data_IF_579771017838
#
_entry.id   IF_579771017838
#
_cell.length_a   1.000
_cell.length_b   1.000
_cell.length_c   1.000
_cell.angle_alpha   90.00
_cell.angle_beta   90.00
_cell.angle_gamma   90.00
#
_symmetry.space_group_name_H-M   'P 1'
#
loop_
_entity.id
_entity.type
_entity.pdbx_description
1 polymer ?
#
# COMPACT_ATOMS: atom_id res chain seq x y z
N UNK A 1 11.91 5.07 0.30
CA UNK A 1 10.67 4.81 1.08
C UNK A 1 9.84 5.70 0.89
N UNK A 2 8.86 5.06 1.18
CA UNK A 2 7.62 6.20 1.23
C UNK A 2 6.68 6.03 2.71
N UNK A 3 6.21 7.24 2.70
CA UNK A 3 5.21 7.12 4.18
C UNK A 3 3.45 7.61 4.14
N UNK A 4 2.70 7.13 4.14
CA UNK A 4 1.49 7.20 4.13
C UNK A 4 1.18 7.82 5.77
N UNK A 5 -0.02 8.61 5.77
CA UNK A 5 -0.02 9.07 7.20
C UNK A 5 -1.59 9.78 6.88
N UNK A 6 -2.51 9.17 6.90
CA UNK A 6 -3.93 9.60 6.55
C UNK A 6 -4.66 10.56 7.69
N UNK A 7 -5.07 11.60 8.01
CA UNK A 7 -5.67 11.99 8.93
C UNK A 7 -7.18 11.61 8.68
N UNK A 8 -7.66 11.23 10.37
CA UNK A 8 -8.82 11.12 10.21
C UNK A 8 -9.51 12.21 11.51
N UNK A 9 -10.91 12.35 11.37
CA UNK A 9 -11.64 13.16 12.41
C UNK A 9 -11.16 12.51 13.74
N UNK A 10 -11.49 12.91 14.70
CA UNK A 10 -11.02 12.43 16.21
C UNK A 10 -11.98 11.64 16.56
N UNK A 11 -13.47 11.80 16.21
CA UNK A 11 -14.45 10.60 16.36
C UNK A 11 -14.17 9.02 16.01
N UNK A 12 -13.95 9.56 14.76
CA UNK A 12 -13.55 7.94 13.74
C UNK A 12 -12.62 6.93 13.77
N UNK A 13 -11.49 7.72 14.91
CA UNK A 13 -10.27 7.13 14.67
C UNK A 13 -10.52 5.83 15.55
N UNK A 14 -10.85 5.96 16.63
CA UNK A 14 -10.99 4.92 17.43
C UNK A 14 -11.73 3.73 17.36
N UNK A 15 -12.91 3.79 16.31
CA UNK A 15 -13.64 3.07 15.30
C UNK A 15 -12.75 1.98 14.12
N UNK A 16 -11.48 2.11 14.19
CA UNK A 16 -10.35 1.40 13.43
C UNK A 16 -9.75 0.59 13.60
N UNK A 17 -10.26 -0.71 13.19
CA UNK A 17 -9.36 -1.73 13.52
C UNK A 17 -7.74 -2.11 13.23
N UNK A 18 -6.77 -1.39 13.77
CA UNK A 18 -5.71 -1.22 13.78
C UNK A 18 -5.07 -1.27 14.89
N UNK A 19 -3.56 -1.66 14.79
CA UNK A 19 -3.46 -1.93 15.86
C UNK A 19 -3.08 -0.92 17.19
N UNK A 20 -3.21 -1.48 18.27
CA UNK A 20 -2.90 -0.07 19.51
C UNK A 20 -1.08 0.68 19.41
N UNK A 21 -1.17 1.69 19.43
CA UNK A 21 0.32 2.11 19.65
C UNK A 21 1.04 1.53 20.30
N UNK A 22 2.16 1.41 19.66
CA UNK A 22 3.55 0.94 19.96
C UNK A 22 4.46 1.48 18.64
N UNK A 23 5.19 2.30 18.52
CA UNK A 23 6.30 2.00 17.36
C UNK A 23 7.02 0.63 17.71
N UNK A 24 6.14 0.24 16.95
CA UNK A 24 6.95 -1.29 16.81
C UNK A 24 7.81 -1.48 15.25
N UNK A 25 8.64 -1.45 14.41
CA UNK A 25 9.05 -2.80 13.76
C UNK A 25 8.03 -3.60 13.73
N UNK A 26 7.50 -3.83 12.80
CA UNK A 26 6.24 -5.29 12.95
C UNK A 26 7.80 -6.39 13.28
N UNK A 27 7.60 -6.69 14.27
CA UNK A 27 8.39 -7.73 15.20
C UNK A 27 8.00 -9.05 15.29
N UNK A 28 7.34 -9.51 14.68
CA UNK A 28 6.89 -10.74 13.84
C UNK A 28 7.41 -10.79 12.74
N UNK A 29 7.49 -12.22 12.55
CA UNK A 29 8.11 -12.53 11.17
C UNK A 29 7.38 -12.60 9.77
N UNK A 30 7.74 -11.09 9.35
CA UNK A 30 6.46 -10.68 8.18
C UNK A 30 6.84 -11.94 7.29
N UNK A 31 5.70 -12.40 6.42
CA UNK A 31 5.23 -13.32 5.65
C UNK A 31 4.69 -12.96 4.45
N UNK A 32 4.80 -13.54 3.56
CA UNK A 32 4.13 -13.13 1.93
C UNK A 32 2.99 -13.65 1.99
N UNK A 33 2.01 -12.70 1.84
CA UNK A 33 0.17 -13.80 2.02
C UNK A 33 -0.18 -12.83 0.77
N UNK A 34 -1.12 -13.62 0.24
CA UNK A 34 -2.26 -13.06 -0.79
C UNK A 34 -3.29 -12.20 0.00
N UNK A 35 -4.20 -11.92 -0.55
CA UNK A 35 -5.37 -11.08 -0.29
C UNK A 35 -5.63 -10.29 0.79
N UNK A 36 -4.11 -9.42 0.97
CA UNK A 36 -3.92 -8.45 2.15
C UNK A 36 -5.17 -7.15 2.12
N UNK A 37 -5.51 -6.81 0.72
CA UNK A 37 -6.87 -6.29 0.37
C UNK A 37 -8.05 -6.29 1.65
N UNK A 38 -8.03 -7.51 1.76
CA UNK A 38 -9.34 -7.55 2.33
C UNK A 38 -9.52 -7.30 3.62
N UNK A 39 -8.49 -7.17 4.27
CA UNK A 39 -8.66 -6.11 5.31
C UNK A 39 -7.66 -4.68 5.47
N UNK A 40 -7.68 -4.18 6.23
CA UNK A 40 -6.75 -2.70 6.57
C UNK A 40 -5.05 -3.02 5.74
N UNK A 41 -4.94 -2.37 4.50
CA UNK A 41 -3.74 -2.61 3.24
C UNK A 41 -2.86 -1.23 3.46
N UNK A 42 -1.90 -1.30 3.42
CA UNK A 42 -1.37 -0.34 3.01
C UNK A 42 -1.00 -0.48 1.33
N UNK A 43 -1.34 0.19 0.67
CA UNK A 43 -0.81 -0.35 -1.16
C UNK A 43 0.44 0.92 -2.04
N UNK A 44 0.90 0.67 -2.46
CA UNK A 44 1.77 1.15 -3.28
C UNK A 44 2.03 0.54 -5.02
N UNK A 45 1.59 1.71 -5.83
CA UNK A 45 1.27 1.21 -7.48
C UNK A 45 2.84 1.66 -7.70
N UNK A 46 3.72 1.30 -8.88
CA UNK A 46 4.89 1.31 -9.45
C UNK A 46 4.65 1.40 -10.49
N UNK A 47 4.99 2.17 -11.43
CA UNK A 47 4.41 2.23 -12.74
C UNK A 47 5.99 2.96 -13.91
N UNK A 48 6.52 2.26 -14.82
CA UNK A 48 7.34 2.85 -15.63
C UNK A 48 6.62 4.04 -16.37
N UNK A 49 7.14 5.40 -16.60
CA UNK A 49 6.13 6.62 -17.99
C UNK A 49 6.04 5.73 -19.45
N UNK A 50 4.84 5.73 -19.95
CA UNK A 50 4.48 5.60 -20.92
C UNK A 50 4.45 3.70 -21.13
N UNK A 51 4.69 3.23 -20.02
CA UNK A 51 4.23 1.56 -20.06
C UNK A 51 3.36 0.90 -19.49
N UNK A 52 2.57 -0.11 -19.69
CA UNK A 52 0.97 -0.37 -19.61
C UNK A 52 1.38 -1.13 -18.31
N UNK A 53 2.73 -1.61 -18.17
CA UNK A 53 3.15 -2.73 -17.13
C UNK A 53 3.25 -2.00 -16.14
N UNK A 54 2.88 -2.19 -14.41
CA UNK A 54 2.99 -1.63 -13.03
C UNK A 54 3.00 -2.54 -12.46
N UNK A 55 3.75 -2.47 -11.02
CA UNK A 55 3.56 -3.10 -9.90
C UNK A 55 2.73 -2.94 -8.71
N UNK A 56 2.06 -3.72 -7.92
CA UNK A 56 1.08 -3.37 -6.70
C UNK A 56 1.70 -4.10 -5.65
N UNK A 57 2.77 -3.30 -4.66
CA UNK A 57 2.99 -3.69 -3.60
C UNK A 57 1.69 -3.84 -2.79
N UNK A 58 1.67 -4.71 -1.16
CA UNK A 58 0.77 -4.48 -0.53
C UNK A 58 1.26 -4.75 0.98
N UNK A 59 0.70 -3.89 2.08
CA UNK A 59 1.54 -4.29 3.04
C UNK A 59 0.53 -4.17 4.24
N UNK A 60 0.36 -5.20 4.96
CA UNK A 60 -0.14 -4.86 6.23
C UNK A 60 0.11 -4.11 7.18
N UNK A 61 -0.48 -3.83 8.42
CA UNK A 61 -0.09 -3.08 9.21
C UNK A 61 0.92 -3.69 10.53
N UNK A 62 0.28 -5.16 10.26
CA UNK A 62 1.91 -6.43 10.94
C UNK A 62 2.81 -6.59 10.12
N UNK A 63 3.42 -6.33 9.12
CA UNK A 63 4.28 -6.38 8.56
C UNK A 63 4.25 -6.81 7.22
N UNK A 64 2.90 -8.02 7.09
CA UNK A 64 2.88 -9.22 6.33
C UNK A 64 2.67 -8.26 4.68
N UNK A 65 3.02 -9.02 4.14
CA UNK A 65 3.36 -8.66 2.40
C UNK A 65 3.10 -9.06 1.11
N UNK A 66 2.84 -8.69 -0.05
CA UNK A 66 3.00 -9.52 -1.38
C UNK A 66 3.58 -7.84 -1.82
N UNK A 67 3.99 -8.53 -3.10
CA UNK A 67 4.53 -7.63 -4.43
C UNK A 67 3.68 -8.19 -5.95
N UNK A 68 3.28 -7.71 -6.50
CA UNK A 68 2.08 -8.38 -7.77
C UNK A 68 2.95 -7.49 -8.61
N UNK A 69 3.07 -8.21 -10.07
CA UNK A 69 3.57 -7.27 -11.46
C UNK A 69 1.85 -7.91 -12.32
N UNK A 70 1.73 -6.75 -12.68
CA UNK A 70 0.73 -7.08 -13.75
C UNK A 70 1.21 -5.80 -14.73
N UNK A 71 1.01 -6.85 -16.37
CA UNK A 71 1.44 -6.81 -17.99
C UNK A 71 0.61 -5.29 -18.31
N UNK A 72 -0.74 -4.95 -18.13
CA UNK A 72 -1.25 -4.21 -17.88
C UNK A 72 -2.80 -3.91 -16.86
N UNK A 73 -3.24 -2.77 -17.10
CA UNK A 73 -4.69 -2.32 -16.32
C UNK A 73 -5.27 -4.08 -15.97
N UNK A 74 -4.96 -4.41 -14.54
CA UNK A 74 -5.98 -5.81 -13.69
C UNK A 74 -5.10 -6.86 -14.90
N UNK A 75 -3.88 -7.02 -15.44
CA UNK A 75 -4.20 -8.56 -16.10
C UNK A 75 -2.09 -8.38 -15.60
N UNK A 76 -2.86 -10.06 -15.69
CA UNK A 76 -1.69 -10.69 -14.77
C UNK A 76 -1.76 -11.06 -13.12
N UNK A 77 -0.91 -9.85 -12.63
CA UNK A 77 -1.44 -9.57 -11.20
C UNK A 77 -0.70 -11.09 -10.89
N UNK A 78 0.09 -11.28 -11.07
CA UNK A 78 1.13 -12.39 -10.44
C UNK A 78 2.34 -12.13 -9.80
N UNK A 79 1.99 -12.80 -8.54
CA UNK A 79 3.38 -12.42 -7.28
C UNK A 79 5.26 -12.65 -8.12
N UNK A 80 5.49 -10.75 -7.65
CA UNK A 80 7.19 -11.24 -8.04
C UNK A 80 8.05 -12.01 -7.66
N UNK A 81 8.64 -12.83 -8.49
CA UNK A 81 9.38 -13.53 -7.62
C UNK A 81 10.52 -13.62 -6.49
N UNK A 82 10.80 -12.25 -7.70
CA UNK A 82 12.70 -11.19 -7.20
C UNK A 82 12.27 -10.51 -6.27
N UNK A 83 11.09 -10.18 -5.87
CA UNK A 83 10.94 -8.83 -4.60
C UNK A 83 11.38 -9.65 -2.99
N UNK A 84 12.01 -9.23 -2.40
CA UNK A 84 12.04 -8.71 -1.24
C UNK A 84 11.19 -8.42 0.14
N UNK A 85 11.19 -8.91 1.37
CA UNK A 85 10.39 -7.86 2.04
C UNK A 85 10.46 -6.64 2.26
N UNK A 86 9.60 -5.93 2.25
CA UNK A 86 10.02 -4.51 2.64
C UNK A 86 10.00 -4.63 4.05
N UNK A 87 10.77 -3.57 4.29
CA UNK A 87 10.21 -2.89 5.81
C UNK A 87 9.12 -1.86 5.99
N UNK A 88 8.41 -2.84 7.40
CA UNK A 88 7.47 -1.87 7.24
C UNK A 88 7.41 -1.61 8.83
N UNK A 89 6.69 -0.36 9.12
CA UNK A 89 6.71 0.65 10.51
C UNK A 89 5.45 1.47 10.12
N UNK A 90 4.89 0.51 11.62
CA UNK A 90 3.02 1.49 11.61
C UNK A 90 3.35 2.48 13.10
N UNK A 91 2.53 3.39 13.51
CA UNK A 91 2.51 4.00 14.55
C UNK A 91 1.27 4.87 14.29
N UNK A 92 1.07 4.69 15.54
CA UNK A 92 -0.67 5.80 15.66
C UNK A 92 -0.91 6.68 17.01
N UNK A 93 -1.33 7.88 17.08
CA UNK A 93 -1.03 8.40 17.83
C UNK A 93 -2.76 9.00 17.97
N UNK A 94 -3.07 9.77 19.12
CA UNK A 94 -4.54 10.49 18.88
C UNK A 94 -5.05 11.55 17.69
N UNK A 95 -3.65 11.70 17.04
CA UNK A 95 -4.06 12.32 16.05
C UNK A 95 -4.15 11.49 14.42
N UNK A 96 -3.69 10.40 14.47
CA UNK A 96 -3.67 9.95 13.26
C UNK A 96 -2.78 8.19 13.61
N UNK A 97 -2.51 7.74 12.34
CA UNK A 97 -1.95 6.79 11.84
C UNK A 97 -1.01 6.93 10.76
N UNK A 98 0.71 6.47 10.99
CA UNK A 98 1.58 6.83 9.96
C UNK A 98 2.02 5.08 9.60
N UNK A 99 2.03 4.96 7.91
CA UNK A 99 2.57 3.58 7.80
C UNK A 99 3.86 4.16 7.03
N UNK A 100 5.22 3.78 7.51
CA UNK A 100 6.20 4.08 6.59
C UNK A 100 6.60 2.46 6.04
N UNK A 101 7.18 2.28 4.96
CA UNK A 101 7.06 1.44 4.04
C UNK A 101 8.52 1.44 3.09
N UNK A 102 9.66 0.73 3.50
CA UNK A 102 11.09 0.79 2.61
C UNK A 102 11.10 -0.24 1.93
N UNK A 103 10.69 -0.41 0.77
CA UNK A 103 11.27 -1.53 -0.30
C UNK A 103 12.57 -1.45 -0.66
N UNK A 104 13.01 -2.52 -0.99
CA UNK A 104 14.09 -2.68 -2.23
C UNK A 104 13.93 -2.85 -3.69
N UNK A 105 13.95 -1.71 -4.61
CA UNK A 105 13.74 -1.93 -5.92
C UNK A 105 14.13 -3.19 -6.62
N UNK A 106 16.16 -2.89 -6.37
CA UNK A 106 16.71 -4.33 -6.93
C UNK A 106 16.48 -5.76 -6.50
N UNK A 107 16.42 -6.74 -7.20
CA UNK A 107 16.91 -6.82 -8.86
C UNK A 107 15.01 -6.80 -9.83
N UNK A 108 14.39 -6.56 -8.99
CA UNK A 108 13.01 -6.39 -10.07
C UNK A 108 12.67 -5.06 -10.60
N UNK A 109 13.04 -3.89 -10.38
CA UNK A 109 12.92 -3.11 -10.78
C UNK A 109 14.60 -2.65 -11.40
N UNK A 110 14.45 -2.64 -12.69
CA UNK A 110 15.67 -2.54 -13.47
C UNK A 110 15.86 -1.29 -14.37
N UNK A 111 15.30 -0.23 -13.61
CA UNK A 111 15.27 1.06 -14.30
C UNK A 111 15.86 2.54 -13.65
N UNK A 112 16.62 2.86 -14.55
CA UNK A 112 17.31 4.37 -13.63
C UNK A 112 16.07 5.50 -13.25
N UNK A 113 14.97 4.97 -14.15
CA UNK A 113 13.60 6.07 -14.21
C UNK A 113 13.20 5.84 -12.98
N UNK A 114 12.85 7.26 -12.23
CA UNK A 114 11.70 7.07 -10.84
C UNK A 114 10.55 6.81 -11.19
N UNK A 115 10.11 5.78 -11.01
CA UNK A 115 8.56 5.77 -11.50
C UNK A 115 7.23 6.22 -11.35
N UNK A 116 6.44 6.40 -11.93
CA UNK A 116 5.33 6.91 -11.51
C UNK A 116 4.34 6.11 -10.57
N UNK A 117 3.72 6.95 -9.78
CA UNK A 117 3.30 5.71 -8.43
C UNK A 117 2.31 6.04 -7.63
N UNK A 118 1.64 5.43 -7.22
CA UNK A 118 0.17 5.84 -6.81
C UNK A 118 0.34 4.91 -4.96
N UNK A 119 -0.61 5.99 -4.37
CA UNK A 119 -0.13 5.30 -2.93
C UNK A 119 -1.65 5.36 -2.34
N UNK A 120 -2.05 4.07 -1.95
CA UNK A 120 -3.45 3.98 -1.33
C UNK A 120 -3.33 3.13 0.26
N UNK A 121 -4.59 2.88 0.40
CA UNK A 121 -4.87 2.20 1.59
C UNK A 121 -6.84 1.98 1.31
N UNK A 122 -6.53 0.49 2.07
CA UNK A 122 -8.21 0.09 2.91
C UNK A 122 -7.94 0.07 3.50
N UNK A 123 -9.31 0.20 4.71
CA UNK A 123 -9.06 0.77 6.13
C UNK A 123 -10.20 -0.15 6.34
N UNK A 124 -10.01 -1.27 7.03
CA UNK A 124 -11.20 -1.91 8.12
C UNK A 124 -11.29 -0.97 9.01
N UNK A 125 -13.15 -1.08 9.58
CA UNK A 125 -13.48 -0.75 11.00
C UNK A 125 -13.76 -1.57 11.69
N UNK A 126 -14.46 -1.42 13.10
CA UNK A 126 -14.50 -2.27 13.85
C UNK A 126 -15.73 -2.96 13.62
N UNK A 127 -16.63 -2.66 12.44
CA UNK A 127 -17.63 -3.54 11.85
C UNK A 127 -17.59 -4.23 10.45
N UNK A 128 -16.24 -4.16 10.25
CA UNK A 128 -15.75 -4.89 8.91
C UNK A 128 -16.21 -4.62 7.65
N UNK A 129 -16.48 -3.48 7.84
CA UNK A 129 -16.64 -2.34 6.60
C UNK A 129 -15.12 -1.46 6.47
N UNK A 130 -14.88 -1.64 4.90
CA UNK A 130 -13.99 -1.41 3.84
C UNK A 130 -14.03 0.30 3.59
N UNK A 131 -13.34 0.98 3.58
CA UNK A 131 -13.43 2.48 3.26
C UNK A 131 -11.80 2.57 2.33
N UNK A 132 -11.98 3.24 1.27
CA UNK A 132 -10.78 3.08 0.17
C UNK A 132 -10.26 4.83 0.29
N UNK A 133 -9.29 4.78 0.24
CA UNK A 133 -8.03 6.32 0.39
C UNK A 133 -7.09 6.07 -0.94
N UNK A 134 -6.98 6.67 -1.32
CA UNK A 134 -6.02 7.47 -2.51
C UNK A 134 -5.36 8.86 -2.48
N UNK A 135 -4.24 9.02 -2.81
CA UNK A 135 -4.32 9.96 -3.32
C UNK A 135 -4.94 11.19 -4.32
N UNK A 136 -5.01 10.51 -5.06
CA UNK A 136 -6.48 11.14 -5.82
C UNK A 136 -7.37 9.49 -6.38
N UNK A 137 -8.74 10.09 -6.88
CA UNK A 137 -9.75 9.45 -7.39
C UNK A 137 -10.20 9.58 -8.69
N UNK A 138 -9.67 9.36 -9.50
CA UNK A 138 -9.83 9.94 -11.15
C UNK A 138 -10.92 9.97 -11.14
N UNK A 139 -11.68 8.27 -11.11
CA UNK A 139 -13.24 7.99 -11.57
C UNK A 139 -14.73 8.15 -10.32
N UNK A 140 -15.20 8.14 -10.52
CA UNK A 140 -16.94 8.15 -9.41
C UNK A 140 -16.96 7.18 -8.62
N UNK A 141 -15.99 5.58 -8.61
CA UNK A 141 -15.56 5.07 -7.81
C UNK A 141 -14.34 4.50 -7.55
N UNK A 142 -13.68 4.02 -6.71
CA UNK A 142 -12.64 4.10 -5.95
C UNK A 142 -11.67 2.95 -6.88
N UNK A 143 -10.73 2.93 -7.55
CA UNK A 143 -10.04 2.06 -8.78
C UNK A 143 -8.36 3.01 -8.25
N UNK A 144 -7.67 2.14 -7.71
CA UNK A 144 -6.21 2.29 -7.11
C UNK A 144 -5.42 1.59 -8.44
N UNK A 145 -6.35 0.63 -9.53
CA UNK A 145 -5.59 0.76 -10.63
C UNK A 145 -5.37 1.49 -11.69
N UNK A 146 -6.67 2.29 -11.31
CA UNK A 146 -6.09 3.52 -12.17
C UNK A 146 -5.21 4.60 -12.28
N UNK A 147 -4.11 4.54 -13.30
CA UNK A 147 -3.24 4.92 -13.62
C UNK A 147 -3.48 6.92 -13.53
N UNK A 148 -4.56 7.10 -14.00
CA UNK A 148 -4.28 8.22 -13.74
C UNK A 148 -4.24 8.99 -12.29
N UNK A 149 -4.71 8.11 -11.43
CA UNK A 149 -4.59 8.85 -10.65
C UNK A 149 -2.96 8.77 -9.57
N UNK A 150 -2.32 8.05 -10.27
CA UNK A 150 -0.90 7.95 -10.21
C UNK A 150 -0.04 9.22 -10.24
N UNK A 151 0.94 9.85 -9.15
CA UNK A 151 1.94 10.85 -9.34
C UNK A 151 2.70 10.60 -10.57
N UNK A 152 3.07 11.54 -11.36
CA UNK A 152 4.40 11.67 -12.08
C UNK A 152 4.89 12.89 -11.84
N UNK A 153 6.40 12.29 -11.53
CA UNK A 153 7.92 12.99 -11.73
C UNK A 153 7.94 14.24 -12.85
#
# INVERSE_FOLDING_TARGET
>A
SFSLCPKFAEDGFDLLNLPSSSSSKASGSSQRLDNLWLHTCFEAFLARPGEAEYWELNASPKGDWNLYRFNAYRTGGLAEPKALAPGVTFSRDRFGCRCTIEIELHPWWRHAEIPEFGLTMVVEDGSNNLSYWALSHPGNQPDFHDRRGFLRS
#
